data_IF_638772804398
#
_entry.id   IF_638772804398
#
_cell.length_a   1.000
_cell.length_b   1.000
_cell.length_c   1.000
_cell.angle_alpha   90.00
_cell.angle_beta   90.00
_cell.angle_gamma   90.00
#
_symmetry.space_group_name_H-M   'P 1'
#
loop_
_entity.id
_entity.type
_entity.pdbx_description
1 polymer ?
#
# COMPACT_ATOMS: atom_id res chain seq x y z
N UNK A 1 -39.77 15.19 41.36
CA UNK A 1 -39.42 16.03 40.22
C UNK A 1 -38.22 15.21 39.89
N UNK A 2 -38.19 14.29 38.82
CA UNK A 2 -36.91 13.18 38.87
C UNK A 2 -37.03 14.03 36.97
N UNK A 3 -36.01 14.36 36.93
CA UNK A 3 -34.90 15.10 35.59
C UNK A 3 -34.54 13.67 35.33
N UNK A 4 -34.98 12.77 34.08
CA UNK A 4 -34.19 12.03 33.65
C UNK A 4 -33.04 12.78 32.34
N UNK A 5 -32.58 12.38 32.79
CA UNK A 5 -31.04 12.80 31.41
C UNK A 5 -31.21 12.02 30.08
N UNK A 6 -31.95 12.70 29.16
CA UNK A 6 -31.48 11.96 27.97
C UNK A 6 -30.39 11.67 27.33
N UNK A 7 -30.04 10.39 27.75
CA UNK A 7 -28.57 10.34 27.10
C UNK A 7 -28.99 10.24 25.40
N UNK A 8 -28.77 11.30 24.79
CA UNK A 8 -28.37 11.84 23.53
C UNK A 8 -28.23 10.37 22.75
N UNK A 9 -29.07 10.18 21.76
CA UNK A 9 -28.64 9.20 20.79
C UNK A 9 -27.44 10.16 19.36
N UNK A 10 -26.43 9.68 19.85
CA UNK A 10 -25.75 10.57 18.56
C UNK A 10 -26.27 9.77 17.35
N UNK A 11 -26.69 10.80 16.52
CA UNK A 11 -27.08 10.22 15.20
C UNK A 11 -26.05 9.15 14.73
N UNK A 12 -26.89 8.28 13.93
CA UNK A 12 -26.02 6.60 13.04
C UNK A 12 -24.88 7.58 11.99
N UNK A 13 -25.27 8.63 11.54
CA UNK A 13 -24.06 9.34 10.43
C UNK A 13 -22.75 10.05 11.67
N UNK A 14 -23.16 10.08 12.60
CA UNK A 14 -21.86 11.15 13.17
C UNK A 14 -21.23 9.67 13.66
N UNK A 15 -21.96 8.49 14.26
CA UNK A 15 -20.96 7.57 14.94
C UNK A 15 -20.42 6.60 14.31
N UNK A 16 -20.80 6.77 12.67
CA UNK A 16 -20.03 6.02 11.60
C UNK A 16 -19.24 7.18 11.40
N UNK A 17 -18.60 8.15 11.32
CA UNK A 17 -17.65 9.42 10.86
C UNK A 17 -16.43 9.04 12.41
N UNK A 18 -17.23 9.06 13.48
CA UNK A 18 -16.50 9.08 14.59
C UNK A 18 -15.37 7.68 14.59
N UNK A 19 -16.73 6.51 13.94
CA UNK A 19 -15.69 5.11 14.20
C UNK A 19 -14.65 5.16 12.86
N UNK A 20 -14.96 6.15 11.52
CA UNK A 20 -14.08 6.00 10.65
C UNK A 20 -12.44 6.14 10.79
N UNK A 21 -12.87 7.82 11.65
CA UNK A 21 -11.54 8.60 12.18
C UNK A 21 -10.93 7.48 13.35
N UNK A 22 -11.64 7.05 14.33
CA UNK A 22 -10.99 6.44 15.03
C UNK A 22 -10.04 5.15 14.26
N UNK A 23 -10.76 4.32 13.33
CA UNK A 23 -9.67 2.97 13.11
C UNK A 23 -8.63 3.91 11.47
N UNK A 24 -9.35 4.87 11.52
CA UNK A 24 -7.69 5.67 10.28
C UNK A 24 -6.59 5.73 11.32
N UNK A 25 -7.25 5.51 12.96
CA UNK A 25 -5.68 6.12 13.51
C UNK A 25 -5.62 5.06 14.58
N UNK A 26 -6.17 3.57 14.05
CA UNK A 26 -5.62 2.25 14.34
C UNK A 26 -4.34 1.62 13.52
N UNK A 27 -4.47 2.39 12.23
CA UNK A 27 -3.54 1.91 11.18
C UNK A 27 -2.24 2.55 10.85
N UNK A 28 -1.10 1.72 10.61
CA UNK A 28 -0.08 2.11 10.95
C UNK A 28 0.27 3.27 10.31
N UNK A 29 1.12 4.69 11.01
CA UNK A 29 1.76 5.52 9.59
C UNK A 29 3.06 5.49 10.49
N UNK A 30 3.94 5.75 9.41
CA UNK A 30 5.34 5.74 9.09
C UNK A 30 5.83 6.46 8.89
N UNK A 31 7.01 7.24 9.50
CA UNK A 31 7.72 8.78 9.15
C UNK A 31 9.14 7.94 8.92
N UNK A 32 9.26 7.84 7.43
CA UNK A 32 11.16 7.76 7.42
C UNK A 32 11.84 9.20 7.00
N UNK A 33 13.16 9.20 6.78
CA UNK A 33 13.86 10.21 6.10
C UNK A 33 13.15 11.17 5.41
N UNK A 34 12.06 10.87 4.16
CA UNK A 34 11.42 11.52 3.53
C UNK A 34 10.04 11.53 3.21
N UNK A 35 9.85 10.62 3.48
CA UNK A 35 8.62 10.39 3.32
C UNK A 35 7.51 10.11 5.02
N UNK A 36 6.24 10.35 4.28
CA UNK A 36 5.05 9.88 5.58
C UNK A 36 4.51 8.88 4.88
N UNK A 37 3.92 7.52 5.23
CA UNK A 37 3.17 7.12 4.99
C UNK A 37 2.10 6.94 5.57
N UNK A 38 1.05 6.76 5.37
CA UNK A 38 -0.40 7.30 6.25
C UNK A 38 -1.53 6.48 5.11
N UNK A 39 -2.92 6.60 6.00
CA UNK A 39 -4.15 5.68 5.27
C UNK A 39 -4.63 6.79 4.27
N UNK A 40 -5.26 6.17 3.22
CA UNK A 40 -5.83 6.99 2.45
C UNK A 40 -6.88 7.69 2.80
N UNK A 41 -7.23 9.31 2.48
CA UNK A 41 -8.11 10.15 3.02
C UNK A 41 -9.26 10.15 1.20
N UNK A 42 -10.52 10.73 1.35
CA UNK A 42 -10.86 11.14 0.62
C UNK A 42 -10.57 11.96 -0.56
N UNK A 43 -9.79 12.89 -0.37
CA UNK A 43 -8.92 13.90 -0.51
C UNK A 43 -8.23 13.32 -1.79
N UNK A 44 -7.31 12.00 -1.28
CA UNK A 44 -6.13 11.41 -2.45
C UNK A 44 -7.19 10.65 -3.97
N UNK A 45 -8.18 10.98 -3.63
CA UNK A 45 -8.67 10.97 -4.97
C UNK A 45 -8.65 11.08 -6.11
N UNK A 46 -8.22 12.68 -6.36
CA UNK A 46 -7.52 13.38 -7.76
C UNK A 46 -6.01 12.67 -7.72
N UNK A 47 -5.12 12.35 -7.12
CA UNK A 47 -4.03 11.85 -7.45
C UNK A 47 -4.14 10.72 -7.52
N UNK A 48 -4.86 9.49 -7.23
CA UNK A 48 -5.46 8.03 -7.56
C UNK A 48 -5.83 8.13 -8.95
N UNK A 49 -6.09 8.78 -8.94
CA UNK A 49 -7.09 8.93 -10.75
C UNK A 49 -5.87 9.37 -11.55
N UNK A 50 -5.09 10.11 -11.37
CA UNK A 50 -3.81 10.68 -12.11
C UNK A 50 -2.99 9.81 -11.89
N UNK A 51 -2.77 8.65 -10.89
CA UNK A 51 -1.83 7.72 -11.44
C UNK A 51 -2.46 6.61 -12.10
N UNK A 52 -3.60 6.33 -11.72
CA UNK A 52 -4.32 4.92 -12.60
C UNK A 52 -5.03 5.44 -13.59
N UNK A 53 -5.34 7.29 -14.32
CA UNK A 53 -5.30 7.33 -15.48
C UNK A 53 -3.49 7.41 -16.37
N UNK A 54 -2.66 7.38 -15.70
CA UNK A 54 -1.13 7.58 -16.35
C UNK A 54 -1.13 5.91 -17.21
N UNK A 55 -1.12 5.99 -18.44
CA UNK A 55 -0.96 5.03 -19.33
C UNK A 55 0.75 3.99 -19.10
N UNK A 56 1.38 4.46 -18.54
CA UNK A 56 2.97 4.06 -18.81
C UNK A 56 2.71 3.72 -17.12
N UNK A 57 2.40 4.37 -15.92
CA UNK A 57 2.03 3.97 -14.93
C UNK A 57 1.29 2.53 -15.00
N UNK A 58 0.34 2.25 -15.92
CA UNK A 58 -0.76 1.33 -15.72
C UNK A 58 -0.17 0.38 -16.75
N UNK A 59 0.81 0.21 -18.12
CA UNK A 59 1.35 -0.48 -18.91
C UNK A 59 1.43 -1.96 -18.20
N UNK A 60 1.73 -2.33 -17.25
CA UNK A 60 2.23 -3.60 -16.92
C UNK A 60 1.21 -3.93 -15.29
N UNK A 61 0.01 -3.58 -16.03
CA UNK A 61 -1.44 -3.91 -14.97
C UNK A 61 -2.31 -3.79 -15.63
N UNK A 62 -3.50 -5.17 -15.43
CA UNK A 62 -4.63 -5.42 -15.65
C UNK A 62 -5.35 -4.07 -15.45
N UNK A 63 -6.28 -4.33 -17.19
CA UNK A 63 -7.29 -2.81 -17.19
C UNK A 63 -7.99 -2.60 -16.41
N UNK A 64 -8.61 -3.49 -16.08
CA UNK A 64 -9.44 -2.70 -14.70
C UNK A 64 -9.22 -2.17 -13.45
N UNK A 65 -8.12 -1.71 -13.54
CA UNK A 65 -7.14 -1.08 -12.77
C UNK A 65 -7.10 0.59 -12.89
N UNK A 66 -7.32 0.55 -14.22
CA UNK A 66 -7.37 1.91 -15.05
C UNK A 66 -8.78 2.77 -14.96
N UNK A 67 -8.59 3.81 -14.21
CA UNK A 67 -9.38 4.69 -14.35
C UNK A 67 -9.63 5.85 -15.37
N UNK A 68 -10.47 5.83 -16.14
CA UNK A 68 -11.08 6.44 -17.20
C UNK A 68 -11.89 8.17 -16.82
N UNK A 69 -12.19 8.20 -15.34
CA UNK A 69 -13.38 8.92 -14.90
C UNK A 69 -12.45 9.44 -13.62
N UNK A 70 -12.46 10.90 -12.91
CA UNK A 70 -12.34 10.94 -11.45
C UNK A 70 -13.71 9.90 -10.66
N UNK A 71 -15.00 9.85 -11.37
CA UNK A 71 -15.98 9.18 -10.16
C UNK A 71 -15.02 7.51 -9.96
N UNK A 72 -14.53 6.96 -10.75
CA UNK A 72 -14.15 5.59 -10.47
C UNK A 72 -13.23 5.92 -9.81
N UNK A 73 -12.34 6.44 -9.73
CA UNK A 73 -11.52 6.87 -8.33
C UNK A 73 -11.90 6.76 -7.67
N UNK A 74 -12.80 7.77 -6.95
CA UNK A 74 -13.37 8.47 -6.06
C UNK A 74 -14.07 7.41 -5.54
N UNK A 75 -15.27 6.29 -6.13
CA UNK A 75 -16.02 5.23 -5.89
C UNK A 75 -14.62 4.45 -5.69
N UNK A 76 -13.97 3.80 -6.08
CA UNK A 76 -12.72 2.75 -5.44
C UNK A 76 -12.15 3.11 -4.68
N UNK A 77 -11.59 4.33 -4.28
CA UNK A 77 -10.98 4.91 -3.01
C UNK A 77 -12.04 4.64 -1.69
N UNK A 78 -13.39 5.35 -1.79
CA UNK A 78 -14.03 5.36 -0.86
C UNK A 78 -14.52 3.87 -0.56
N UNK A 79 -14.60 2.90 -1.65
CA UNK A 79 -14.76 1.85 -0.93
C UNK A 79 -13.34 0.81 -0.72
N UNK A 80 -12.14 1.31 -0.88
CA UNK A 80 -11.10 0.97 -0.72
C UNK A 80 -11.14 1.64 0.82
N UNK A 81 -10.81 2.55 1.43
CA UNK A 81 -11.37 3.03 2.84
C UNK A 81 -12.34 2.38 3.82
N UNK A 82 -13.34 1.67 3.32
CA UNK A 82 -14.32 1.14 4.26
C UNK A 82 -13.85 0.01 4.93
N UNK A 83 -13.11 -0.98 3.28
CA UNK A 83 -12.77 -2.06 3.52
C UNK A 83 -11.76 -2.41 4.16
N UNK A 84 -10.88 -1.36 4.09
CA UNK A 84 -9.63 -1.15 4.90
C UNK A 84 -9.90 -1.24 6.52
N UNK A 85 -10.98 -1.22 7.44
CA UNK A 85 -11.35 -1.33 8.48
C UNK A 85 -11.05 -2.48 9.22
N UNK A 86 -10.82 -3.73 8.48
CA UNK A 86 -11.61 -4.74 8.70
C UNK A 86 -10.02 -5.93 8.71
N UNK A 87 -9.10 -4.85 8.00
CA UNK A 87 -7.84 -5.87 7.44
C UNK A 87 -6.70 -5.57 8.05
N UNK A 88 -5.70 -6.48 8.79
CA UNK A 88 -4.66 -6.36 9.27
C UNK A 88 -3.53 -5.45 8.55
N UNK A 89 -3.39 -5.69 7.22
CA UNK A 89 -2.48 -5.17 6.13
C UNK A 89 -3.32 -4.53 4.69
N UNK A 90 -2.55 -2.96 4.78
CA UNK A 90 -3.51 -2.47 3.98
C UNK A 90 -2.28 -1.19 3.51
N UNK A 91 -2.79 -1.30 1.67
CA UNK A 91 -2.23 -0.10 1.17
C UNK A 91 -2.09 1.17 1.28
N UNK A 92 -0.99 2.09 1.55
CA UNK A 92 -1.12 2.93 2.06
C UNK A 92 -0.62 4.07 1.62
N UNK A 93 -1.21 5.61 1.22
CA UNK A 93 -0.57 6.67 0.78
C UNK A 93 0.88 7.15 1.44
N UNK A 94 1.49 7.46 -0.34
CA UNK A 94 2.77 7.75 -0.04
C UNK A 94 3.20 9.49 -0.33
N UNK A 95 3.47 10.29 1.42
CA UNK A 95 4.03 11.84 0.78
C UNK A 95 4.91 11.97 1.34
N UNK A 96 5.76 12.93 0.32
CA UNK A 96 6.38 13.77 0.85
C UNK A 96 6.90 14.34 1.50
N UNK A 97 7.89 14.36 2.36
CA UNK A 97 7.98 15.35 3.91
C UNK A 97 8.45 16.66 3.52
N UNK A 98 9.14 16.98 2.72
CA UNK A 98 10.05 18.33 2.35
C UNK A 98 8.61 19.14 1.76
N UNK A 99 7.49 18.45 1.25
CA UNK A 99 6.27 19.73 0.36
C UNK A 99 4.93 19.39 0.60
N UNK A 100 4.76 18.33 1.23
CA UNK A 100 3.25 17.29 1.46
C UNK A 100 3.19 16.97 0.04
N UNK A 101 3.60 16.46 -1.01
CA UNK A 101 3.35 15.91 -2.53
C UNK A 101 3.23 14.12 -2.27
N UNK A 102 1.86 14.26 -2.76
CA UNK A 102 1.46 12.85 -2.73
C UNK A 102 2.12 12.13 -3.89
N UNK A 103 3.09 11.12 -3.27
CA UNK A 103 4.04 10.56 -4.69
C UNK A 103 3.19 8.99 -5.67
N UNK A 104 2.22 8.46 -4.87
CA UNK A 104 2.25 6.83 -4.69
C UNK A 104 0.94 6.78 -3.38
N UNK A 105 1.73 5.28 -3.35
CA UNK A 105 0.93 4.53 -2.58
C UNK A 105 2.26 2.65 -2.36
N UNK A 106 2.49 2.60 -1.11
CA UNK A 106 3.13 1.14 -0.67
C UNK A 106 2.52 0.66 0.67
N UNK A 107 2.05 -0.63 0.75
CA UNK A 107 2.21 -1.48 1.65
C UNK A 107 1.80 -2.82 1.58
N UNK A 108 1.49 -3.26 2.27
CA UNK A 108 1.31 -4.99 2.53
C UNK A 108 -0.26 -5.23 2.00
N UNK A 109 -0.71 -6.46 1.85
CA UNK A 109 -2.16 -6.51 1.42
C UNK A 109 -2.35 -8.17 1.56
N UNK A 110 -3.08 -8.73 2.89
CA UNK A 110 -3.21 -9.81 2.31
C UNK A 110 -4.17 -10.44 1.70
N UNK A 111 -3.79 -11.39 0.75
CA UNK A 111 -4.59 -12.17 -0.14
C UNK A 111 -5.51 -13.43 0.28
N UNK A 112 -5.80 -13.83 -0.30
CA UNK A 112 -7.16 -14.91 -0.48
C UNK A 112 -6.62 -15.99 0.45
N UNK A 113 -5.50 -16.47 0.06
CA UNK A 113 -4.49 -17.44 0.13
C UNK A 113 -4.08 -17.53 1.75
N UNK A 114 -4.12 -16.50 2.06
CA UNK A 114 -3.44 -16.51 3.38
C UNK A 114 -1.79 -15.44 3.27
N UNK A 115 -1.29 -15.53 2.32
CA UNK A 115 -0.27 -14.75 1.67
C UNK A 115 -0.20 -13.25 1.64
N UNK A 116 0.92 -12.62 2.25
CA UNK A 116 0.91 -11.24 2.65
C UNK A 116 1.49 -10.56 1.13
N UNK A 117 0.76 -9.83 0.41
CA UNK A 117 1.45 -9.44 -1.00
C UNK A 117 1.99 -7.93 -0.30
N UNK A 118 3.54 -7.39 -1.09
CA UNK A 118 3.91 -6.12 -0.94
C UNK A 118 3.89 -5.33 -2.17
N UNK A 119 2.62 -4.02 -2.57
CA UNK A 119 2.52 -3.76 -3.33
C UNK A 119 3.28 -1.97 -3.42
N UNK A 120 3.91 -1.51 -4.39
CA UNK A 120 3.37 -0.12 -4.70
C UNK A 120 3.37 0.29 -5.93
N UNK A 121 3.09 1.51 -6.20
CA UNK A 121 3.07 2.24 -7.46
C UNK A 121 3.09 3.78 -7.03
N UNK A 122 3.85 4.55 -8.09
CA UNK A 122 3.92 6.23 -7.77
C UNK A 122 4.08 6.62 -9.48
N UNK A 123 3.98 7.74 -9.41
CA UNK A 123 3.73 8.82 -10.73
C UNK A 123 4.83 8.28 -10.75
N UNK A 124 4.81 8.23 -11.98
CA UNK A 124 5.78 8.79 -12.98
C UNK A 124 7.18 9.66 -13.20
N UNK A 125 6.81 10.84 -12.86
CA UNK A 125 7.42 12.15 -12.43
C UNK A 125 8.29 11.63 -11.41
N UNK A 126 7.96 10.58 -10.21
CA UNK A 126 8.93 10.16 -9.20
C UNK A 126 10.04 9.20 -8.99
N UNK A 127 9.51 8.31 -10.50
CA UNK A 127 10.07 7.24 -10.60
C UNK A 127 12.21 7.63 -10.37
N UNK A 128 12.84 6.43 -10.12
CA UNK A 128 14.20 6.60 -10.02
C UNK A 128 14.49 7.41 -8.94
N UNK A 129 13.83 7.95 -7.88
CA UNK A 129 14.64 8.83 -6.56
C UNK A 129 14.24 8.27 -5.63
N UNK A 130 14.04 6.62 -5.83
CA UNK A 130 14.65 5.83 -4.53
C UNK A 130 12.72 5.33 -3.48
N UNK A 131 11.84 6.38 -4.00
CA UNK A 131 10.76 6.32 -3.07
C UNK A 131 10.39 4.71 -2.75
N UNK A 132 10.40 4.07 -4.15
CA UNK A 132 9.41 2.74 -3.77
C UNK A 132 10.67 1.58 -2.60
N UNK A 133 11.31 2.15 -2.82
CA UNK A 133 12.38 1.12 -1.79
C UNK A 133 12.40 2.14 -0.27
N UNK A 134 12.18 3.04 0.08
CA UNK A 134 12.54 3.28 1.19
C UNK A 134 10.97 3.35 1.79
N UNK A 135 9.89 3.00 0.81
CA UNK A 135 8.64 2.93 1.80
C UNK A 135 8.48 1.39 1.77
N UNK A 136 8.63 0.56 0.81
CA UNK A 136 9.00 -0.87 1.10
C UNK A 136 9.90 -1.49 1.97
N UNK A 137 10.59 -0.74 2.55
CA UNK A 137 11.66 -1.18 3.30
C UNK A 137 10.99 -1.08 4.80
N UNK A 138 10.02 0.19 5.03
CA UNK A 138 9.37 0.80 6.19
C UNK A 138 8.50 -0.57 6.13
N UNK A 139 7.59 -0.98 5.28
CA UNK A 139 6.92 -1.90 5.23
C UNK A 139 7.24 -3.05 5.55
N UNK A 140 8.82 -3.45 5.14
CA UNK A 140 9.08 -4.77 5.46
C UNK A 140 9.15 -4.93 7.04
N UNK A 141 10.20 -4.25 7.71
CA UNK A 141 10.09 -3.33 8.76
C UNK A 141 9.01 -3.81 9.64
N UNK A 142 7.69 -3.19 9.32
CA UNK A 142 6.72 -3.09 9.99
C UNK A 142 6.26 -5.00 9.95
N UNK A 143 6.14 -5.14 8.97
CA UNK A 143 5.81 -6.67 8.55
C UNK A 143 6.12 -8.24 9.36
N UNK A 144 7.34 -7.70 9.52
CA UNK A 144 8.33 -8.98 10.31
C UNK A 144 8.54 -8.54 11.93
N UNK A 145 8.28 -7.10 12.17
CA UNK A 145 8.25 -6.84 13.18
C UNK A 145 7.13 -6.22 14.02
N UNK A 146 6.41 -6.08 13.64
CA UNK A 146 4.48 -5.73 14.55
C UNK A 146 3.67 -6.69 14.33
N UNK A 147 3.83 -6.95 12.68
CA UNK A 147 3.25 -7.86 11.71
C UNK A 147 3.18 -9.22 12.04
N UNK A 148 4.38 -9.47 12.47
CA UNK A 148 5.34 -11.15 12.80
C UNK A 148 4.97 -11.91 11.83
N UNK A 149 5.14 -11.63 10.86
CA UNK A 149 5.18 -12.25 9.35
C UNK A 149 6.67 -13.21 9.44
N UNK A 150 6.46 -14.20 8.62
CA UNK A 150 7.63 -15.34 8.47
C UNK A 150 7.76 -14.93 7.58
N UNK A 151 7.06 -14.73 6.42
CA UNK A 151 7.41 -14.32 5.10
C UNK A 151 6.54 -13.73 4.45
N UNK A 152 7.22 -12.33 3.18
CA UNK A 152 6.47 -11.85 2.34
C UNK A 152 6.21 -12.16 0.95
N UNK A 153 5.77 -11.59 0.22
CA UNK A 153 5.11 -12.10 -1.10
C UNK A 153 5.30 -10.71 -1.53
N UNK A 154 5.88 -10.75 -3.46
CA UNK A 154 5.73 -9.61 -4.11
C UNK A 154 5.37 -10.38 -5.61
N UNK A 155 4.78 -9.39 -6.22
CA UNK A 155 4.64 -9.74 -7.88
C UNK A 155 4.67 -8.69 -8.63
N UNK A 156 5.95 -9.24 -9.92
CA UNK A 156 6.44 -7.63 -10.79
C UNK A 156 6.08 -8.71 -12.40
N UNK A 157 5.38 -7.86 -13.12
CA UNK A 157 5.46 -8.17 -14.41
C UNK A 157 6.66 -8.25 -15.20
N UNK A 158 7.06 -8.96 -15.71
CA UNK A 158 8.46 -9.66 -16.53
C UNK A 158 8.81 -8.48 -17.50
N UNK A 159 7.76 -7.48 -17.95
CA UNK A 159 8.58 -6.48 -18.49
C UNK A 159 8.63 -5.14 -17.85
N UNK A 160 7.80 -5.33 -16.27
CA UNK A 160 8.38 -4.31 -15.38
C UNK A 160 9.62 -4.38 -14.45
N UNK A 161 10.48 -4.30 -15.11
CA UNK A 161 12.36 -4.18 -15.12
C UNK A 161 12.14 -3.15 -13.44
N UNK A 162 11.37 -1.73 -13.58
CA UNK A 162 11.34 -1.02 -12.31
C UNK A 162 11.26 -1.63 -11.33
N UNK A 163 10.36 -2.47 -10.88
CA UNK A 163 8.92 -3.12 -10.12
C UNK A 163 10.79 -4.02 -9.60
N UNK A 164 10.89 -4.87 -10.54
CA UNK A 164 11.75 -6.07 -10.68
C UNK A 164 13.39 -5.30 -9.43
N UNK A 165 13.72 -4.61 -10.17
CA UNK A 165 14.85 -3.64 -9.22
C UNK A 165 14.89 -3.54 -7.82
N UNK A 166 13.51 -2.99 -7.58
CA UNK A 166 13.16 -2.48 -6.11
C UNK A 166 12.95 -3.63 -5.79
N UNK A 167 12.18 -4.71 -5.78
CA UNK A 167 12.28 -5.88 -5.26
C UNK A 167 13.40 -6.22 -4.68
N UNK A 168 14.71 -6.49 -5.72
CA UNK A 168 15.47 -6.86 -5.46
C UNK A 168 16.30 -5.84 -4.31
N UNK A 169 15.86 -4.57 -4.24
CA UNK A 169 17.21 -3.77 -3.28
C UNK A 169 16.52 -4.11 -1.81
N UNK A 170 15.11 -4.59 -2.08
CA UNK A 170 14.25 -4.89 -0.77
C UNK A 170 14.86 -6.22 -0.16
N UNK A 171 15.47 -6.96 -1.07
CA UNK A 171 16.13 -8.15 -0.50
C UNK A 171 15.73 -9.24 -0.81
N UNK A 172 14.32 -9.23 -1.76
CA UNK A 172 13.58 -10.54 -2.30
C UNK A 172 14.03 -11.35 -3.69
N UNK A 173 14.13 -12.25 -3.18
CA UNK A 173 14.51 -13.34 -4.09
C UNK A 173 13.04 -14.09 -5.49
N UNK A 174 13.62 -14.50 -6.49
CA UNK A 174 12.72 -14.76 -7.32
C UNK A 174 12.40 -16.36 -7.22
N UNK A 175 11.08 -16.79 -7.15
CA UNK A 175 10.91 -18.44 -6.92
C UNK A 175 10.02 -18.57 -8.57
N UNK A 176 11.06 -18.89 -8.98
CA UNK A 176 10.68 -18.96 -10.77
C UNK A 176 9.04 -20.22 -11.12
N UNK A 177 9.43 -21.40 -9.84
CA UNK A 177 8.30 -22.42 -10.41
C UNK A 177 6.98 -21.85 -9.74
N UNK A 178 6.91 -20.58 -9.25
CA UNK A 178 5.07 -19.81 -8.85
C UNK A 178 5.27 -18.62 -9.90
N UNK A 179 5.83 -18.59 -11.03
CA UNK A 179 5.67 -17.43 -11.80
C UNK A 179 4.61 -17.99 -12.75
N UNK A 180 3.28 -17.07 -13.18
CA UNK A 180 2.49 -17.66 -13.58
C UNK A 180 1.99 -16.76 -14.53
N UNK A 181 0.89 -17.10 -15.26
CA UNK A 181 0.22 -15.75 -16.49
C UNK A 181 -1.32 -15.86 -15.90
N UNK A 182 -1.39 -14.45 -15.61
CA UNK A 182 -2.90 -13.53 -15.27
C UNK A 182 -2.85 -12.72 -16.06
N UNK A 183 -4.34 -11.84 -16.36
CA UNK A 183 -4.62 -10.57 -17.30
C UNK A 183 -4.00 -10.53 -18.14
N UNK A 184 -3.50 -11.50 -19.33
CA UNK A 184 -2.52 -11.18 -20.32
C UNK A 184 -0.65 -10.89 -19.69
N UNK A 185 -0.45 -10.38 -18.80
CA UNK A 185 0.71 -10.55 -18.38
C UNK A 185 0.95 -11.68 -17.59
N UNK A 186 2.65 -12.31 -18.35
CA UNK A 186 3.62 -13.35 -17.04
C UNK A 186 4.10 -12.84 -16.13
N UNK A 187 3.67 -12.73 -14.89
CA UNK A 187 3.96 -12.42 -13.32
C UNK A 187 5.49 -13.19 -13.12
N UNK A 188 6.01 -12.78 -12.42
CA UNK A 188 7.60 -13.05 -11.66
C UNK A 188 7.45 -13.28 -10.39
N UNK A 189 7.27 -14.22 -9.67
CA UNK A 189 6.93 -14.46 -8.25
C UNK A 189 8.38 -14.20 -7.42
N UNK A 190 8.26 -13.50 -6.50
CA UNK A 190 9.20 -12.57 -5.14
C UNK A 190 8.44 -13.06 -3.92
N UNK A 191 9.90 -13.68 -2.77
CA UNK A 191 9.82 -14.16 -1.51
C UNK A 191 10.65 -13.38 -1.13
N UNK A 192 10.22 -13.41 0.44
CA UNK A 192 11.58 -12.45 1.52
C UNK A 192 10.96 -13.17 2.78
N UNK A 193 11.63 -13.77 2.98
CA UNK A 193 11.73 -14.45 4.60
C UNK A 193 12.30 -13.78 6.27
N UNK A 194 11.64 -13.97 6.60
CA UNK A 194 12.58 -13.14 8.54
C UNK A 194 13.92 -13.05 8.47
N UNK A 195 14.22 -13.98 8.48
CA UNK A 195 15.62 -14.65 8.30
C UNK A 195 16.42 -14.28 7.27
N UNK A 196 16.30 -13.99 6.11
CA UNK A 196 16.84 -13.08 4.84
C UNK A 196 16.81 -11.73 5.16
N UNK A 197 15.59 -11.07 5.87
CA UNK A 197 15.23 -10.03 5.72
C UNK A 197 16.64 -9.36 7.16
N UNK A 198 17.05 -10.13 8.18
CA UNK A 198 17.52 -9.97 9.26
C UNK A 198 18.99 -9.64 8.80
N UNK A 199 19.48 -10.20 7.65
CA UNK A 199 20.43 -10.46 6.92
C UNK A 199 21.09 -9.48 6.01
N UNK A 200 20.29 -8.89 5.57
CA UNK A 200 20.23 -7.65 4.62
C UNK A 200 20.24 -6.37 5.19
N UNK A 201 19.11 -6.34 6.55
CA UNK A 201 19.32 -5.40 7.39
C UNK A 201 20.69 -4.85 8.21
N UNK A 202 20.96 -6.07 8.23
CA UNK A 202 22.70 -6.02 9.10
C UNK A 202 23.32 -5.59 7.77
N UNK A 203 23.82 -5.70 7.05
CA UNK A 203 24.43 -5.88 5.94
C UNK A 203 24.58 -4.45 5.30
N UNK A 204 23.15 -3.67 5.23
CA UNK A 204 23.26 -2.48 5.27
C UNK A 204 23.23 -1.12 6.30
N UNK A 205 23.57 -1.26 7.43
CA UNK A 205 24.08 -0.80 8.89
C UNK A 205 25.73 -0.77 9.04
N UNK A 206 26.39 -1.55 8.20
CA UNK A 206 27.75 -1.71 8.12
C UNK A 206 28.48 -0.64 7.06
#
# INVERSE_FOLDING_TARGET
>A
MNDYFEVGYLDGCLLREAAIVLIQLMLPTFSTSRLIIRPFLPEDSNDIFRLNGNRKVMQFLPRDEFFGSQAEASHFLESYIRKSEEVAFVRQAVIRRSDGKWLGWCGLREQKDGEVDLGFRFHESEWGNGYATESGLAWLEYGFNEGQLSEIVANAAVGNVGSQKVLAKLGFLRHEREDHTEDGFRWLRYRINKNRYQKESVSQTM
#
